data_IF_844759613732
#
_entry.id   IF_844759613732
#
_cell.length_a   1.000
_cell.length_b   1.000
_cell.length_c   1.000
_cell.angle_alpha   90.00
_cell.angle_beta   90.00
_cell.angle_gamma   90.00
#
_symmetry.space_group_name_H-M   'P 1'
#
loop_
_entity.id
_entity.type
_entity.pdbx_description
1 polymer ?
#
# COMPACT_ATOMS: atom_id res chain seq x y z
N UNK A 1 28.59 0.36 -7.00
CA UNK A 1 28.41 -0.60 -5.92
C UNK A 1 28.23 -2.13 -6.03
N UNK A 2 28.27 -2.68 -7.21
CA UNK A 2 28.14 -3.97 -7.39
C UNK A 2 29.68 -4.82 -6.99
N UNK A 3 30.63 -4.11 -7.46
CA UNK A 3 32.06 -4.47 -6.92
C UNK A 3 31.92 -4.26 -5.30
N UNK A 4 32.02 -3.36 -4.59
CA UNK A 4 31.56 -3.36 -3.13
C UNK A 4 30.84 -4.76 -2.46
N UNK A 5 29.85 -4.57 -3.11
CA UNK A 5 29.34 -5.94 -2.77
C UNK A 5 29.33 -7.47 -2.97
N UNK A 6 30.21 -7.37 -4.15
CA UNK A 6 31.02 -9.07 -4.80
C UNK A 6 31.88 -9.15 -3.83
N UNK A 7 32.85 -7.41 -3.07
CA UNK A 7 33.91 -7.98 -2.34
C UNK A 7 33.80 -8.64 -0.54
N UNK A 8 32.69 -8.05 -0.37
CA UNK A 8 31.49 -7.94 1.06
C UNK A 8 31.20 -9.43 1.05
N UNK A 9 30.54 -9.99 -0.65
CA UNK A 9 30.37 -11.42 -0.55
C UNK A 9 31.33 -12.43 0.04
N UNK A 10 32.53 -12.34 -0.77
CA UNK A 10 33.81 -12.57 -0.87
C UNK A 10 34.62 -13.09 -0.15
N UNK A 11 34.29 -11.86 1.32
CA UNK A 11 34.89 -11.45 2.73
C UNK A 11 33.71 -13.00 3.39
N UNK A 12 32.48 -12.52 3.51
CA UNK A 12 31.84 -13.65 3.90
C UNK A 12 31.89 -14.80 3.33
N UNK A 13 31.38 -15.12 2.37
CA UNK A 13 32.29 -16.49 2.57
C UNK A 13 33.67 -17.27 2.88
N UNK A 14 34.69 -16.66 2.38
CA UNK A 14 36.07 -16.50 3.44
C UNK A 14 35.85 -16.95 4.80
N UNK A 15 34.59 -16.19 5.85
CA UNK A 15 34.31 -16.31 6.67
C UNK A 15 33.81 -17.39 7.08
N UNK A 16 32.68 -17.59 5.95
CA UNK A 16 31.99 -19.09 6.36
C UNK A 16 32.73 -20.48 6.11
N UNK A 17 33.41 -20.72 5.79
CA UNK A 17 34.61 -21.27 5.16
C UNK A 17 35.28 -22.37 6.26
N UNK A 18 35.60 -21.45 7.82
CA UNK A 18 36.33 -21.21 9.31
C UNK A 18 35.45 -22.26 10.00
N UNK A 19 34.36 -22.61 10.20
CA UNK A 19 33.45 -22.92 10.55
C UNK A 19 32.37 -24.11 10.16
N UNK A 20 32.65 -25.25 10.75
CA UNK A 20 32.09 -26.58 10.53
C UNK A 20 30.41 -26.75 10.96
N UNK A 21 30.47 -25.40 11.59
CA UNK A 21 28.44 -25.71 12.56
C UNK A 21 28.41 -24.15 12.59
N UNK A 22 26.82 -24.32 13.15
CA UNK A 22 26.39 -22.72 13.83
C UNK A 22 26.90 -22.72 15.18
N UNK A 23 26.90 -23.81 16.03
CA UNK A 23 27.13 -24.17 17.60
C UNK A 23 29.01 -23.81 17.65
N UNK A 24 29.37 -23.84 16.07
CA UNK A 24 30.70 -23.58 16.51
C UNK A 24 31.25 -21.57 16.54
N UNK A 25 30.18 -20.78 15.60
CA UNK A 25 30.42 -19.72 15.31
C UNK A 25 29.89 -19.40 16.98
N UNK A 26 28.72 -19.64 17.79
CA UNK A 26 28.35 -19.40 18.85
C UNK A 26 29.15 -19.81 20.34
N UNK A 27 30.35 -20.35 20.21
CA UNK A 27 31.31 -20.75 20.92
C UNK A 27 31.69 -18.60 21.18
N UNK A 28 31.78 -18.60 22.86
CA UNK A 28 32.06 -17.01 23.22
C UNK A 28 33.48 -16.40 22.47
N UNK A 29 34.02 -17.01 22.69
CA UNK A 29 35.71 -16.30 21.80
C UNK A 29 35.72 -16.93 20.24
N UNK A 30 35.08 -17.24 19.09
CA UNK A 30 34.86 -17.77 18.19
C UNK A 30 33.72 -16.60 18.29
N UNK A 31 32.71 -16.18 18.37
CA UNK A 31 31.62 -15.04 18.26
C UNK A 31 32.41 -13.89 17.92
N UNK A 32 33.04 -13.66 19.27
CA UNK A 32 33.47 -12.23 19.59
C UNK A 32 34.68 -11.64 18.77
N UNK A 33 35.46 -12.75 17.82
CA UNK A 33 36.55 -12.09 17.41
C UNK A 33 35.75 -12.55 16.07
N UNK A 34 34.51 -13.34 15.74
CA UNK A 34 34.73 -12.89 14.52
C UNK A 34 33.76 -11.88 14.42
N UNK A 35 32.85 -11.29 15.14
CA UNK A 35 32.03 -9.52 15.32
C UNK A 35 33.26 -8.97 15.36
N UNK A 36 34.74 -9.08 16.04
CA UNK A 36 35.49 -7.79 16.08
C UNK A 36 35.84 -7.68 14.01
N UNK A 37 36.36 -8.55 13.61
CA UNK A 37 36.90 -9.11 12.36
C UNK A 37 35.92 -8.11 11.52
N UNK A 38 34.56 -8.53 11.87
CA UNK A 38 33.42 -7.93 10.77
C UNK A 38 32.94 -6.40 10.66
N UNK A 39 33.51 -6.34 12.17
CA UNK A 39 33.40 -4.82 12.66
C UNK A 39 34.67 -4.03 11.76
N UNK A 40 35.54 -4.50 11.96
CA UNK A 40 37.20 -3.75 11.66
C UNK A 40 36.71 -3.69 9.93
N UNK A 41 36.34 -4.89 9.06
CA UNK A 41 35.91 -4.77 7.54
C UNK A 41 35.50 -3.96 7.21
N UNK A 42 33.88 -3.63 8.14
CA UNK A 42 33.57 -2.70 7.48
C UNK A 42 33.86 -1.25 7.38
N UNK A 43 34.45 -0.69 8.74
CA UNK A 43 35.00 0.01 8.94
C UNK A 43 35.39 0.54 7.89
N UNK A 44 36.56 -0.22 7.68
CA UNK A 44 37.60 0.14 6.54
C UNK A 44 37.06 0.08 5.36
N UNK A 45 36.02 -0.61 4.68
CA UNK A 45 35.18 -0.74 3.69
C UNK A 45 34.63 0.99 3.33
N UNK A 46 34.12 1.36 4.77
CA UNK A 46 33.12 2.48 5.06
C UNK A 46 33.77 3.59 5.02
N UNK A 47 34.99 3.99 5.43
CA UNK A 47 35.70 5.20 5.54
C UNK A 47 36.27 5.41 4.36
N UNK A 48 37.23 4.07 3.19
CA UNK A 48 37.78 3.93 1.95
C UNK A 48 36.72 5.12 1.35
N UNK A 49 35.52 4.50 1.04
CA UNK A 49 34.38 4.53 0.20
C UNK A 49 33.80 5.95 0.80
N UNK A 50 33.72 6.25 1.46
CA UNK A 50 32.62 7.39 2.32
C UNK A 50 31.61 7.26 1.57
N UNK A 51 30.88 6.27 1.75
CA UNK A 51 29.44 5.81 1.47
C UNK A 51 28.62 6.45 2.70
N UNK A 52 27.29 7.06 1.45
CA UNK A 52 26.34 7.65 2.22
C UNK A 52 25.19 6.89 2.95
N UNK A 53 24.54 7.23 3.58
CA UNK A 53 23.55 6.59 3.97
C UNK A 53 22.48 5.41 3.35
N UNK A 54 22.43 6.33 2.05
CA UNK A 54 21.41 5.45 1.04
C UNK A 54 22.10 4.47 0.37
N UNK A 55 23.91 4.66 -0.11
CA UNK A 55 24.67 3.60 -0.82
C UNK A 55 24.55 2.45 0.31
N UNK A 56 25.13 2.92 1.22
CA UNK A 56 24.97 1.87 2.77
C UNK A 56 23.89 0.73 2.76
N UNK A 57 22.53 1.25 2.57
CA UNK A 57 21.35 0.58 2.46
C UNK A 57 21.40 -0.64 0.97
N UNK A 58 21.70 0.39 -0.34
CA UNK A 58 22.03 -0.23 -1.23
C UNK A 58 22.61 -1.42 -1.39
N UNK A 59 24.33 -0.98 -0.60
CA UNK A 59 25.20 -2.13 -0.46
C UNK A 59 25.19 -3.10 0.50
N UNK A 60 24.05 -2.87 1.29
CA UNK A 60 23.58 -4.70 2.41
C UNK A 60 22.17 -5.27 1.84
N UNK A 61 22.04 -4.80 0.68
CA UNK A 61 20.69 -5.10 0.00
C UNK A 61 21.25 -5.89 -1.02
N UNK A 62 21.97 -5.54 -1.78
CA UNK A 62 22.66 -6.09 -2.98
C UNK A 62 23.79 -7.16 -2.23
N UNK A 63 24.16 -7.29 -0.86
CA UNK A 63 25.05 -8.33 -0.85
C UNK A 63 24.14 -9.62 -0.51
N UNK A 64 23.02 -9.30 0.82
CA UNK A 64 22.03 -10.21 0.82
C UNK A 64 21.98 -11.15 -0.49
N UNK A 65 21.46 -10.36 -1.60
CA UNK A 65 20.85 -10.85 -2.95
C UNK A 65 22.26 -12.01 -3.68
N UNK A 66 23.28 -11.28 -3.50
CA UNK A 66 24.32 -11.94 -4.21
C UNK A 66 24.83 -13.12 -3.62
N UNK A 67 25.03 -12.80 -1.72
CA UNK A 67 25.15 -14.01 -0.90
C UNK A 67 23.93 -15.59 -0.91
N UNK A 68 23.04 -14.79 -1.63
CA UNK A 68 21.99 -16.21 -1.67
C UNK A 68 21.71 -16.41 -0.38
N UNK A 69 21.54 -15.79 0.75
CA UNK A 69 21.16 -15.47 1.74
C UNK A 69 19.26 -16.45 1.76
N UNK A 70 19.08 -17.96 2.85
CA UNK A 70 18.11 -18.35 2.69
C UNK A 70 17.35 -18.02 3.90
N UNK A 71 16.80 -17.18 4.19
CA UNK A 71 15.97 -16.59 5.88
C UNK A 71 15.15 -17.90 6.85
N UNK A 72 14.78 -18.92 5.86
CA UNK A 72 14.45 -20.27 6.46
C UNK A 72 15.00 -21.22 7.28
N UNK A 73 16.32 -21.06 7.10
CA UNK A 73 17.41 -22.35 7.38
C UNK A 73 18.27 -20.79 8.04
N UNK A 74 18.71 -21.57 9.62
CA UNK A 74 19.64 -20.61 10.11
C UNK A 74 21.36 -21.70 9.60
N UNK A 75 21.81 -21.23 9.33
CA UNK A 75 23.40 -21.25 8.76
C UNK A 75 24.19 -20.10 8.82
N UNK A 76 25.33 -20.48 8.99
CA UNK A 76 26.09 -19.74 9.01
C UNK A 76 26.78 -18.66 8.50
N UNK A 77 26.28 -18.73 7.15
CA UNK A 77 26.42 -17.36 6.33
C UNK A 77 25.81 -16.37 6.98
N UNK A 78 24.12 -16.53 7.77
CA UNK A 78 23.22 -16.21 8.02
C UNK A 78 23.40 -15.30 9.32
N UNK A 79 24.29 -16.10 9.90
CA UNK A 79 24.65 -15.74 10.80
C UNK A 79 25.68 -14.49 10.99
N UNK A 80 26.78 -14.64 9.89
CA UNK A 80 27.61 -13.89 9.93
C UNK A 80 27.27 -12.75 8.93
N UNK A 81 26.04 -12.33 8.15
CA UNK A 81 25.28 -11.26 7.28
C UNK A 81 24.75 -10.76 8.83
N UNK A 82 23.93 -11.57 9.66
CA UNK A 82 23.48 -10.35 11.04
C UNK A 82 24.58 -9.61 11.44
N UNK A 83 25.28 -10.37 11.41
CA UNK A 83 26.63 -9.45 12.53
C UNK A 83 27.36 -8.52 11.45
N UNK A 84 27.54 -8.43 10.31
CA UNK A 84 27.32 -7.55 9.24
C UNK A 84 27.08 -6.37 9.34
N UNK A 85 25.17 -6.67 9.38
CA UNK A 85 24.23 -5.75 9.03
C UNK A 85 24.56 -5.32 10.89
N UNK A 86 24.85 -5.60 11.80
CA UNK A 86 24.49 -5.13 13.31
C UNK A 86 25.82 -3.98 12.95
N UNK A 87 27.32 -4.57 12.77
CA UNK A 87 28.23 -3.83 12.73
C UNK A 87 28.12 -2.31 11.67
N UNK A 88 27.16 -2.60 10.63
CA UNK A 88 27.04 -0.89 9.74
C UNK A 88 25.83 -0.16 10.82
N UNK A 89 24.82 -1.16 11.48
CA UNK A 89 24.28 0.13 12.37
C UNK A 89 25.04 0.70 13.64
N UNK A 90 25.81 -0.09 14.53
CA UNK A 90 26.70 0.63 15.06
C UNK A 90 27.32 1.71 15.12
N UNK A 91 28.20 1.70 13.99
CA UNK A 91 28.77 2.79 13.34
C UNK A 91 28.51 4.02 12.97
N UNK A 92 27.50 4.01 11.50
CA UNK A 92 26.55 4.80 11.22
C UNK A 92 25.21 4.43 11.96
N UNK A 93 24.12 5.00 12.41
CA UNK A 93 23.11 4.47 12.29
C UNK A 93 22.40 4.29 11.13
N UNK A 94 22.01 3.23 11.02
CA UNK A 94 21.85 2.77 9.48
C UNK A 94 20.42 3.54 9.72
N UNK A 95 19.32 3.61 9.30
CA UNK A 95 18.02 3.97 9.67
C UNK A 95 17.33 2.83 8.80
N UNK A 96 17.50 1.95 10.01
CA UNK A 96 16.71 0.70 9.99
C UNK A 96 15.38 1.23 10.29
N UNK A 97 14.44 0.28 9.66
CA UNK A 97 15.19 -1.01 8.94
C UNK A 97 15.74 -0.97 7.76
N UNK A 98 16.40 -1.98 7.68
CA UNK A 98 17.05 -3.13 5.90
C UNK A 98 16.40 -3.59 5.53
N UNK A 99 16.09 -3.49 4.27
CA UNK A 99 15.33 -4.09 3.54
C UNK A 99 16.34 -5.15 2.37
N UNK A 100 15.45 -6.56 2.50
CA UNK A 100 15.83 -7.82 1.32
C UNK A 100 14.91 -8.25 0.91
N UNK A 101 15.19 -8.31 -0.53
CA UNK A 101 14.58 -8.77 -1.96
C UNK A 101 14.56 -10.16 -1.33
N UNK A 102 13.73 -10.77 -1.06
CA UNK A 102 13.53 -12.36 -0.88
C UNK A 102 12.36 -12.81 -1.69
N UNK A 103 12.54 -14.33 -2.29
CA UNK A 103 11.11 -14.37 -3.27
C UNK A 103 10.16 -13.37 -3.89
N UNK A 104 11.06 -12.30 -4.27
CA UNK A 104 10.27 -11.15 -4.68
C UNK A 104 9.37 -10.00 -4.05
N UNK A 105 9.68 -10.71 -3.04
CA UNK A 105 9.20 -9.94 -1.93
C UNK A 105 10.65 -8.67 -0.89
N UNK A 106 10.04 -7.67 -0.49
CA UNK A 106 10.71 -7.00 0.43
C UNK A 106 10.58 -7.41 1.84
N UNK A 107 11.52 -8.03 2.28
CA UNK A 107 11.13 -8.41 3.74
C UNK A 107 11.76 -6.73 4.80
N UNK A 108 11.36 -6.59 6.05
CA UNK A 108 12.47 -5.67 6.60
C UNK A 108 13.27 -6.35 7.48
N UNK A 109 14.33 -6.18 7.50
CA UNK A 109 14.91 -6.18 8.84
C UNK A 109 14.35 -5.43 10.09
N UNK A 110 14.13 -5.98 11.05
CA UNK A 110 13.15 -5.12 12.30
C UNK A 110 14.53 -5.03 13.19
N UNK A 111 14.50 -3.88 14.22
CA UNK A 111 15.00 -4.21 15.73
C UNK A 111 14.15 -5.27 16.62
N UNK A 112 15.11 -6.20 16.94
CA UNK A 112 14.32 -7.60 17.39
C UNK A 112 13.39 -7.47 18.26
N UNK A 113 13.45 -6.45 19.24
CA UNK A 113 12.59 -6.29 20.66
C UNK A 113 11.03 -6.23 20.27
N UNK A 114 10.42 -6.39 19.10
CA UNK A 114 8.81 -6.00 18.73
C UNK A 114 8.97 -7.80 18.37
N UNK A 115 9.49 -8.24 17.41
CA UNK A 115 9.50 -9.63 16.77
C UNK A 115 9.59 -10.68 18.04
N UNK A 116 10.73 -10.45 19.41
CA UNK A 116 11.48 -11.28 20.08
C UNK A 116 10.23 -11.32 21.28
N UNK A 117 9.29 -10.57 21.64
CA UNK A 117 8.13 -10.27 22.56
C UNK A 117 6.73 -10.71 22.08
N UNK A 118 7.03 -11.12 20.44
CA UNK A 118 5.64 -11.13 20.11
C UNK A 118 4.49 -10.21 20.56
N UNK A 119 5.12 -8.83 20.61
CA UNK A 119 4.41 -8.13 20.53
C UNK A 119 3.25 -7.43 19.77
N UNK A 120 2.82 -7.98 18.43
CA UNK A 120 2.08 -7.63 17.33
C UNK A 120 0.76 -7.29 17.68
N UNK A 121 0.50 -8.28 18.24
CA UNK A 121 -1.22 -7.97 18.73
C UNK A 121 -1.51 -7.00 19.80
N UNK A 122 -0.58 -6.82 20.84
CA UNK A 122 -0.79 -5.63 21.57
C UNK A 122 -0.53 -4.37 20.97
N UNK A 123 0.46 -3.95 20.07
CA UNK A 123 0.73 -3.35 18.99
C UNK A 123 -0.83 -2.58 18.66
N UNK A 124 -1.39 -3.80 17.70
CA UNK A 124 -2.34 -3.36 16.81
C UNK A 124 -3.43 -2.99 17.61
N UNK A 125 -4.06 -3.55 18.90
CA UNK A 125 -4.54 -3.07 19.38
C UNK A 125 -4.57 -1.45 20.23
N UNK A 126 -3.00 -1.06 20.67
CA UNK A 126 -3.13 0.20 21.03
C UNK A 126 -2.91 1.37 19.74
N UNK A 127 -2.71 0.52 17.87
CA UNK A 127 -3.15 1.41 17.48
C UNK A 127 -4.16 1.78 16.84
N UNK A 128 -4.96 0.62 17.34
CA UNK A 128 -6.98 0.94 16.70
C UNK A 128 -7.20 1.95 18.16
N UNK A 129 -6.77 1.75 19.22
CA UNK A 129 -7.32 3.12 20.37
C UNK A 129 -6.43 4.40 20.27
N UNK A 130 -6.08 4.40 18.84
CA UNK A 130 -5.51 5.70 18.27
C UNK A 130 -6.65 6.86 18.07
N UNK A 131 -6.37 8.08 18.39
CA UNK A 131 -7.58 9.24 17.63
C UNK A 131 -7.95 9.04 16.66
N UNK A 132 -9.07 8.29 15.82
CA UNK A 132 -9.51 8.19 14.50
C UNK A 132 -8.65 9.39 13.59
N UNK A 133 -10.21 10.91 14.37
CA UNK A 133 -9.54 11.90 13.58
C UNK A 133 -8.21 12.23 13.13
N UNK A 134 -7.36 12.05 14.39
CA UNK A 134 -5.95 12.75 13.92
C UNK A 134 -5.31 11.57 12.80
N UNK A 135 -5.66 10.32 12.58
CA UNK A 135 -5.00 9.47 11.80
C UNK A 135 -5.81 9.53 10.48
N UNK A 136 -7.07 10.39 9.76
CA UNK A 136 -7.57 10.70 9.07
C UNK A 136 -6.96 12.05 8.54
N UNK A 137 -6.58 13.17 9.84
CA UNK A 137 -5.91 14.17 9.03
C UNK A 137 -4.68 13.48 8.56
N UNK A 138 -4.17 13.17 9.62
CA UNK A 138 -2.76 12.17 8.76
C UNK A 138 -2.49 11.90 6.96
N UNK A 139 -3.67 11.22 7.37
CA UNK A 139 -3.66 10.36 5.94
C UNK A 139 -4.03 10.85 4.47
N UNK A 140 -4.83 12.24 5.06
CA UNK A 140 -5.42 13.33 4.15
C UNK A 140 -4.34 14.27 4.34
N UNK A 141 -3.41 14.20 4.65
CA UNK A 141 -1.76 15.07 4.72
C UNK A 141 -0.65 14.22 3.95
N UNK A 142 -0.62 13.04 3.84
CA UNK A 142 0.21 12.21 2.86
C UNK A 142 -0.41 11.98 1.62
N UNK A 143 -1.43 11.58 1.18
CA UNK A 143 -2.18 11.19 0.31
C UNK A 143 -3.33 12.00 -0.42
N UNK A 144 -3.22 12.07 -1.49
CA UNK A 144 -4.24 12.82 -2.36
C UNK A 144 -5.85 12.42 -1.96
N UNK A 145 -6.94 13.12 -2.17
CA UNK A 145 -8.08 13.00 -2.07
C UNK A 145 -8.82 11.96 -3.37
N UNK A 146 -8.47 11.94 -4.37
CA UNK A 146 -8.26 11.46 -5.22
C UNK A 146 -7.82 9.88 -4.89
N UNK A 147 -6.62 9.28 -4.54
CA UNK A 147 -5.85 8.55 -4.33
C UNK A 147 -6.80 7.26 -3.51
N UNK A 148 -7.04 8.33 -2.20
CA UNK A 148 -7.83 7.67 -0.96
C UNK A 148 -9.14 7.37 -1.27
N UNK A 149 -10.15 8.39 -2.46
CA UNK A 149 -11.26 7.41 -2.69
C UNK A 149 -11.19 6.21 -4.28
N UNK A 150 -9.79 6.42 -4.26
CA UNK A 150 -9.74 5.11 -5.24
C UNK A 150 -9.60 3.78 -4.71
N UNK A 151 -8.83 3.91 -3.56
CA UNK A 151 -8.26 2.71 -3.54
C UNK A 151 -8.79 2.20 -1.94
N UNK A 152 -9.63 3.56 -1.21
CA UNK A 152 -10.08 3.26 0.29
C UNK A 152 -9.28 3.38 1.11
N UNK A 153 -9.73 4.74 2.17
CA UNK A 153 -9.27 4.66 3.44
C UNK A 153 -9.20 4.01 4.33
N UNK A 154 -9.30 2.84 4.35
CA UNK A 154 -9.25 1.95 5.17
C UNK A 154 -8.01 0.91 4.98
N UNK A 155 -7.45 0.78 3.73
CA UNK A 155 -6.35 0.44 3.06
C UNK A 155 -5.00 1.74 3.61
N UNK A 156 -5.47 3.05 3.56
CA UNK A 156 -4.24 3.94 3.91
C UNK A 156 -4.01 4.09 5.57
N UNK A 157 -5.30 4.00 5.84
CA UNK A 157 -5.26 3.43 7.48
C UNK A 157 -4.26 2.25 7.66
N UNK A 158 -4.39 1.45 7.07
CA UNK A 158 -3.32 0.51 7.42
C UNK A 158 -2.39 0.23 6.86
N UNK A 159 -1.36 1.16 6.21
CA UNK A 159 -0.51 1.45 5.54
C UNK A 159 0.40 2.25 6.80
N UNK A 160 -0.67 3.08 7.53
CA UNK A 160 -0.39 4.35 8.63
C UNK A 160 0.32 3.61 9.89
N UNK A 161 -0.78 2.98 9.93
CA UNK A 161 -0.36 2.07 10.74
C UNK A 161 0.60 1.04 11.13
N UNK A 162 1.10 0.35 10.17
CA UNK A 162 2.60 0.06 9.81
C UNK A 162 3.97 1.09 9.51
N UNK A 163 3.15 2.14 9.10
CA UNK A 163 4.57 3.21 8.65
C UNK A 163 4.85 3.67 10.62
N UNK A 164 3.74 3.75 11.63
CA UNK A 164 4.09 3.82 12.84
C UNK A 164 4.68 2.97 13.66
N UNK A 165 4.52 1.45 13.17
CA UNK A 165 5.19 0.60 13.66
C UNK A 165 6.74 0.43 12.96
N UNK A 166 7.03 0.98 12.02
CA UNK A 166 8.36 1.38 11.25
C UNK A 166 9.14 2.12 11.99
N UNK A 167 8.39 3.60 12.61
CA UNK A 167 8.95 4.74 13.71
C UNK A 167 9.19 4.03 15.04
N UNK A 168 8.35 3.16 15.61
CA UNK A 168 8.02 2.63 17.11
C UNK A 168 9.66 1.83 16.86
N UNK A 169 9.95 0.87 15.72
CA UNK A 169 10.68 -0.10 15.75
C UNK A 169 12.39 0.82 16.15
N UNK A 170 12.24 1.62 15.40
CA UNK A 170 13.57 2.97 15.05
C UNK A 170 13.77 3.38 16.25
N UNK A 171 12.86 3.79 16.88
CA UNK A 171 12.59 4.70 18.53
C UNK A 171 13.05 4.09 19.63
N UNK A 172 12.69 3.09 19.43
CA UNK A 172 13.57 1.30 20.67
C UNK A 172 14.87 1.85 20.49
N UNK A 173 15.29 0.85 19.18
CA UNK A 173 16.58 1.32 18.79
C UNK A 173 17.23 2.09 18.85
N UNK A 174 17.18 3.65 19.24
CA UNK A 174 17.69 5.03 19.27
C UNK A 174 17.43 5.25 20.76
N UNK A 175 16.72 4.49 21.42
CA UNK A 175 16.37 4.23 23.07
C UNK A 175 15.71 5.98 23.41
N UNK A 176 14.28 6.04 22.76
CA UNK A 176 13.80 7.39 22.66
C UNK A 176 13.20 7.42 24.34
N UNK A 177 12.84 6.44 24.82
CA UNK A 177 12.76 5.98 26.24
C UNK A 177 13.80 4.72 26.16
N UNK A 178 14.31 4.75 27.57
CA UNK A 178 15.80 3.86 27.81
C UNK A 178 14.91 2.28 27.76
N UNK A 179 15.65 1.57 27.66
CA UNK A 179 15.51 -0.14 27.53
C UNK A 179 15.03 -0.25 28.57
N UNK A 180 16.00 0.31 29.97
CA UNK A 180 15.74 -0.32 31.26
C UNK A 180 14.18 0.30 31.75
N UNK A 181 13.75 1.08 31.08
CA UNK A 181 12.08 1.62 31.34
C UNK A 181 11.02 0.41 30.45
N UNK A 182 11.31 0.12 29.32
CA UNK A 182 10.72 -0.80 28.55
C UNK A 182 11.03 -1.77 28.84
N UNK A 183 11.93 -2.33 29.27
CA UNK A 183 11.98 -4.13 29.90
C UNK A 183 12.32 -4.17 30.96
N UNK A 184 11.45 -5.19 32.00
CA UNK A 184 11.68 -5.45 33.41
C UNK A 184 12.34 -6.52 33.58
N UNK A 185 13.34 -6.62 34.47
CA UNK A 185 12.74 -7.95 34.62
C UNK A 185 11.99 -8.19 35.81
N UNK A 186 11.34 -9.62 35.92
CA UNK A 186 10.25 -10.07 36.73
C UNK A 186 10.60 -11.85 36.91
N UNK A 187 10.90 -12.21 38.00
CA UNK A 187 11.17 -13.64 37.87
C UNK A 187 12.46 -14.38 37.53
N UNK A 188 13.37 -13.65 37.19
CA UNK A 188 14.48 -13.81 35.87
C UNK A 188 14.25 -13.95 34.70
N UNK A 189 12.57 -13.27 34.47
CA UNK A 189 12.47 -13.21 32.44
C UNK A 189 12.22 -11.87 32.74
N UNK A 190 12.92 -11.52 31.40
CA UNK A 190 12.34 -9.66 31.04
C UNK A 190 11.29 -9.49 30.48
N UNK A 191 11.02 -8.65 30.94
CA UNK A 191 9.06 -8.46 30.71
C UNK A 191 9.04 -7.24 29.76
N UNK A 192 7.96 -7.28 29.04
CA UNK A 192 7.91 -5.49 28.31
C UNK A 192 7.00 -4.49 29.41
N UNK A 193 7.09 -3.89 29.87
CA UNK A 193 5.96 -2.46 30.31
C UNK A 193 5.33 -1.45 29.50
N UNK A 194 3.85 -2.56 29.29
CA UNK A 194 3.04 -2.30 28.61
C UNK A 194 2.67 -0.87 28.40
N UNK A 195 2.87 -0.38 29.71
CA UNK A 195 2.27 1.56 30.02
C UNK A 195 3.39 2.65 29.32
N UNK A 196 4.63 1.91 29.34
CA UNK A 196 5.56 2.69 28.88
C UNK A 196 5.64 2.23 27.05
N UNK A 197 5.36 1.33 27.19
CA UNK A 197 5.71 1.01 25.34
C UNK A 197 4.04 1.42 24.33
N UNK A 198 3.00 1.65 25.45
CA UNK A 198 1.91 2.25 24.80
C UNK A 198 1.68 3.78 25.03
N UNK A 199 2.90 4.15 25.86
CA UNK A 199 3.42 5.45 25.98
C UNK A 199 4.01 6.17 24.85
N UNK A 200 5.13 5.38 24.13
CA UNK A 200 6.41 5.27 23.46
C UNK A 200 5.13 5.61 21.97
N UNK A 201 3.83 4.25 21.61
CA UNK A 201 3.08 4.77 20.07
C UNK A 201 2.60 6.02 20.50
N UNK A 202 2.09 6.04 21.55
CA UNK A 202 1.10 7.53 21.63
C UNK A 202 2.03 9.08 21.43
N UNK A 203 3.20 8.88 22.00
CA UNK A 203 4.51 10.54 21.54
C UNK A 203 4.75 10.04 19.84
N UNK A 204 5.11 9.11 19.70
CA UNK A 204 5.46 8.84 18.21
C UNK A 204 4.39 9.35 17.44
N UNK A 205 3.16 8.88 17.31
CA UNK A 205 1.77 9.09 16.79
C UNK A 205 1.32 10.68 16.80
N UNK A 206 1.61 11.34 18.16
CA UNK A 206 1.21 12.76 18.30
C UNK A 206 2.77 13.56 17.51
N UNK A 207 3.94 13.27 17.22
CA UNK A 207 4.72 13.62 16.31
C UNK A 207 4.19 13.09 14.68
N UNK A 208 4.22 12.03 14.44
CA UNK A 208 3.28 12.42 13.16
C UNK A 208 1.73 13.54 12.76
N UNK A 209 1.81 13.45 13.92
CA UNK A 209 0.00 14.42 13.73
C UNK A 209 0.77 15.84 13.34
N UNK A 210 1.70 15.97 14.41
CA UNK A 210 1.93 17.22 14.25
C UNK A 210 3.32 17.87 13.18
N UNK A 211 3.71 16.57 12.65
CA UNK A 211 4.51 17.19 11.60
C UNK A 211 3.98 17.26 10.24
N UNK A 212 2.60 16.18 9.93
CA UNK A 212 2.50 16.26 8.42
C UNK A 212 1.31 17.36 8.70
N UNK A 213 0.08 17.93 9.51
CA UNK A 213 -0.71 18.72 10.08
C UNK A 213 -0.15 20.20 10.24
N UNK A 214 1.16 19.81 10.96
CA UNK A 214 1.48 20.98 11.69
C UNK A 214 0.64 21.90 13.10
N UNK A 215 -0.59 20.91 13.18
CA UNK A 215 -1.15 21.18 14.20
C UNK A 215 -0.13 20.54 15.73
N UNK A 216 -0.56 21.12 16.71
CA UNK A 216 -0.10 20.67 18.05
C UNK A 216 -0.64 19.66 18.52
N UNK A 217 -0.80 18.51 18.77
CA UNK A 217 -0.66 17.38 19.36
C UNK A 217 -0.74 17.60 21.14
N UNK A 218 -1.84 17.83 21.64
CA UNK A 218 -2.11 17.39 23.36
C UNK A 218 -2.26 15.94 23.91
N UNK A 219 -1.50 15.27 24.66
CA UNK A 219 -1.78 14.12 25.26
C UNK A 219 -2.35 14.46 26.84
N UNK A 220 -3.45 15.15 26.99
CA UNK A 220 -3.37 15.61 28.28
C UNK A 220 -2.02 16.60 29.35
N UNK A 221 -2.54 15.81 30.43
CA UNK A 221 -1.83 16.10 31.66
C UNK A 221 -0.47 15.32 31.40
N UNK A 222 0.32 15.48 31.59
CA UNK A 222 1.96 14.75 31.91
C UNK A 222 2.69 15.36 32.61
N UNK A 223 3.45 14.43 33.68
CA UNK A 223 4.41 14.54 34.25
C UNK A 223 5.47 14.85 33.79
N UNK A 224 6.86 16.00 34.65
CA UNK A 224 7.70 16.57 34.12
C UNK A 224 8.58 15.59 33.18
N UNK A 225 8.82 14.15 33.67
CA UNK A 225 9.66 12.95 33.16
C UNK A 225 9.03 12.69 31.78
N UNK A 226 7.29 12.75 31.90
CA UNK A 226 6.81 12.38 30.27
C UNK A 226 6.88 13.49 29.45
N UNK A 227 6.43 14.77 29.89
CA UNK A 227 6.96 15.73 28.85
C UNK A 227 8.48 15.50 28.15
N UNK A 228 9.71 15.37 28.57
CA UNK A 228 10.72 14.82 28.20
C UNK A 228 10.85 14.28 26.70
N UNK A 229 9.98 13.02 27.16
CA UNK A 229 10.13 12.24 26.18
C UNK A 229 9.38 12.70 25.05
N UNK A 230 8.32 13.14 24.97
CA UNK A 230 7.12 13.69 24.29
C UNK A 230 7.98 15.08 23.07
N UNK A 231 8.84 15.50 23.68
CA UNK A 231 9.58 16.67 23.07
C UNK A 231 10.07 15.77 22.19
N UNK A 232 11.45 14.92 22.61
CA UNK A 232 12.47 14.46 22.37
C UNK A 232 11.49 13.62 20.61
N UNK A 233 10.29 12.66 20.73
CA UNK A 233 9.61 12.03 20.10
C UNK A 233 9.29 12.53 19.15
N UNK A 234 8.74 14.49 19.35
CA UNK A 234 8.07 14.80 18.36
C UNK A 234 9.71 15.69 17.25
N UNK A 235 10.55 15.36 18.28
CA UNK A 235 12.26 16.27 17.03
C UNK A 235 12.58 15.16 16.41
N UNK A 236 12.47 13.36 17.44
CA UNK A 236 13.04 12.36 16.78
C UNK A 236 11.73 12.11 15.09
N UNK A 237 11.06 12.37 15.26
CA UNK A 237 9.87 12.28 14.46
C UNK A 237 10.27 13.24 13.01
N UNK A 238 10.04 14.35 13.33
CA UNK A 238 10.40 15.83 12.22
C UNK A 238 11.93 15.44 11.59
N UNK A 239 13.06 15.23 12.64
CA UNK A 239 14.39 14.60 11.98
C UNK A 239 14.46 13.76 11.07
N UNK A 240 13.32 12.51 11.49
CA UNK A 240 13.46 11.27 10.95
C UNK A 240 12.66 11.53 8.98
N UNK A 241 11.37 12.01 9.35
CA UNK A 241 10.91 12.63 7.90
C UNK A 241 11.10 13.92 7.20
N UNK A 242 11.98 14.93 7.70
CA UNK A 242 12.30 15.57 6.86
C UNK A 242 13.31 15.24 6.11
N UNK A 243 14.09 14.21 5.54
CA UNK A 243 14.83 13.78 4.50
C UNK A 243 13.31 13.08 3.52
N UNK A 244 13.10 13.57 2.62
CA UNK A 244 12.10 13.30 2.05
C UNK A 244 12.26 11.97 1.10
N UNK A 245 13.35 11.44 0.76
CA UNK A 245 13.85 10.44 0.39
C UNK A 245 13.56 9.09 1.69
N UNK A 246 13.88 9.72 2.74
CA UNK A 246 13.68 8.52 4.05
C UNK A 246 12.15 8.48 4.50
N UNK A 247 10.97 9.75 3.97
CA UNK A 247 9.94 9.45 4.14
C UNK A 247 9.39 8.55 3.03
N UNK A 248 9.73 8.72 1.71
CA UNK A 248 9.40 7.98 0.58
C UNK A 248 9.78 6.54 0.96
N UNK A 249 11.00 5.82 1.39
CA UNK A 249 11.47 4.83 1.76
C UNK A 249 10.40 4.32 2.75
N UNK A 250 10.12 4.98 4.04
CA UNK A 250 9.19 4.13 4.98
C UNK A 250 8.28 3.95 4.64
N UNK A 251 7.31 5.01 4.28
CA UNK A 251 6.19 4.77 3.20
C UNK A 251 5.77 3.51 2.61
N UNK A 252 6.93 3.45 1.32
CA UNK A 252 6.92 1.92 0.42
C UNK A 252 7.16 1.01 1.46
N UNK A 253 8.18 0.66 2.64
CA UNK A 253 7.89 -0.10 3.20
C UNK A 253 6.94 -0.84 3.70
N UNK A 254 5.91 0.45 4.43
CA UNK A 254 4.70 0.22 5.17
C UNK A 254 3.89 -0.45 4.15
N UNK A 255 3.40 -0.11 2.92
CA UNK A 255 2.85 -0.61 1.90
C UNK A 255 3.49 -1.83 1.56
N UNK A 256 4.56 -2.64 1.94
CA UNK A 256 5.24 -3.89 2.06
C UNK A 256 4.31 -4.96 2.90
N UNK A 257 4.69 -4.00 4.08
CA UNK A 257 4.63 -4.53 5.36
C UNK A 257 2.75 -4.94 5.65
N UNK A 258 2.02 -3.67 4.92
CA UNK A 258 0.71 -4.28 4.35
C UNK A 258 0.19 -5.30 3.74
N UNK A 259 0.42 -5.67 3.05
CA UNK A 259 0.06 -6.61 1.50
C UNK A 259 0.67 -7.73 2.20
N UNK A 260 1.77 -7.76 2.86
CA UNK A 260 2.34 -9.30 3.59
C UNK A 260 1.34 -10.13 4.62
N UNK A 261 1.22 -8.74 5.31
CA UNK A 261 0.34 -9.29 6.62
C UNK A 261 -1.15 -9.06 6.41
N UNK A 262 -1.77 -7.88 6.27
CA UNK A 262 -3.31 -7.67 6.06
C UNK A 262 -3.87 -8.17 4.37
N UNK A 263 -3.34 -7.85 3.71
CA UNK A 263 -3.84 -7.46 2.56
C UNK A 263 -4.99 -6.74 2.37
N UNK A 264 -5.27 -5.70 2.99
CA UNK A 264 -6.86 -4.71 2.99
C UNK A 264 -7.10 -4.83 1.71
N UNK A 265 -6.60 -4.44 0.90
CA UNK A 265 -7.21 -4.47 -0.18
C UNK A 265 -7.89 -5.76 -1.01
N UNK A 266 -7.39 -6.97 -1.02
CA UNK A 266 -7.82 -8.50 -1.19
C UNK A 266 -9.23 -8.46 -0.08
N UNK A 267 -9.07 -8.32 1.48
CA UNK A 267 -9.49 -8.13 2.70
C UNK A 267 -10.94 -7.32 1.77
N UNK A 268 -11.14 -6.09 1.42
CA UNK A 268 -11.86 -5.13 1.03
C UNK A 268 -12.96 -5.59 0.04
N UNK A 269 -12.41 -6.42 -0.99
CA UNK A 269 -13.17 -6.94 -2.06
C UNK A 269 -13.74 -8.41 -1.51
N UNK A 270 -13.86 -8.56 -0.14
CA UNK A 270 -14.70 -10.02 0.15
C UNK A 270 -15.53 -9.68 0.54
N UNK A 271 -16.72 -10.57 -0.33
CA UNK A 271 -18.52 -10.19 -0.32
C UNK A 271 -18.99 -10.26 0.57
N UNK A 272 -18.67 -11.21 1.66
CA UNK A 272 -19.08 -10.70 3.32
C UNK A 272 -18.97 -9.26 4.04
N UNK A 273 -17.50 -9.13 3.91
CA UNK A 273 -17.37 -8.17 4.35
C UNK A 273 -17.60 -6.76 3.87
N UNK A 274 -18.10 -6.84 2.69
CA UNK A 274 -18.67 -5.93 2.08
C UNK A 274 -20.22 -5.22 2.77
N UNK A 275 -20.71 -6.64 2.56
CA UNK A 275 -22.25 -6.95 3.13
C UNK A 275 -22.43 -6.47 4.26
N UNK A 276 -21.59 -6.45 5.04
CA UNK A 276 -21.43 -6.23 6.67
C UNK A 276 -21.13 -4.67 6.75
N UNK A 277 -20.30 -3.88 5.77
CA UNK A 277 -20.31 -2.48 5.96
C UNK A 277 -21.56 -1.81 5.49
N UNK A 278 -21.75 -2.57 4.35
CA UNK A 278 -23.11 -1.68 3.72
C UNK A 278 -24.21 -1.83 4.63
N UNK A 279 -24.73 -3.26 5.29
CA UNK A 279 -25.46 -3.35 6.27
C UNK A 279 -25.61 -2.24 7.61
N UNK A 280 -23.98 -2.28 7.71
CA UNK A 280 -23.63 -0.83 8.89
C UNK A 280 -24.28 0.11 8.52
N UNK A 281 -23.94 0.92 7.33
CA UNK A 281 -23.68 1.68 6.62
C UNK A 281 -25.68 1.96 6.77
N UNK A 282 -26.42 0.95 6.35
CA UNK A 282 -27.71 1.54 5.94
C UNK A 282 -28.55 1.77 7.17
N UNK A 283 -28.27 1.43 8.64
CA UNK A 283 -29.12 1.41 9.77
C UNK A 283 -28.40 2.96 10.08
N UNK A 284 -27.53 3.57 9.54
CA UNK A 284 -27.30 5.40 9.75
C UNK A 284 -28.48 6.36 9.25
N UNK A 285 -28.42 6.94 10.07
CA UNK A 285 -29.74 8.04 10.28
C UNK A 285 -28.83 9.42 9.02
N UNK A 286 -28.90 9.27 7.92
CA UNK A 286 -28.03 10.49 6.94
C UNK A 286 -28.88 10.10 5.87
N UNK A 287 -29.15 10.71 4.74
CA UNK A 287 -28.95 10.55 3.37
C UNK A 287 -28.97 9.26 2.58
N UNK A 288 -29.26 8.66 1.76
CA UNK A 288 -28.64 7.36 1.22
C UNK A 288 -27.35 7.93 0.26
N UNK A 289 -27.49 9.60 -0.48
CA UNK A 289 -26.00 9.54 -0.71
C UNK A 289 -25.19 9.63 0.14
N UNK A 290 -25.71 10.10 1.40
CA UNK A 290 -24.34 9.98 2.31
C UNK A 290 -23.71 9.12 2.86
N UNK A 291 -24.46 7.60 2.53
CA UNK A 291 -24.54 6.42 2.89
C UNK A 291 -23.30 6.02 1.78
N UNK A 292 -23.51 6.21 0.15
CA UNK A 292 -22.63 5.99 -0.69
C UNK A 292 -21.58 6.41 -0.43
N UNK A 293 -21.34 8.00 -0.37
CA UNK A 293 -20.32 8.24 0.32
C UNK A 293 -19.65 7.94 1.06
N UNK A 294 -19.52 7.47 2.31
CA UNK A 294 -18.96 7.09 3.19
C UNK A 294 -19.09 5.80 2.69
N UNK A 295 -19.12 4.57 2.10
CA UNK A 295 -18.74 3.36 2.11
C UNK A 295 -17.79 3.32 0.94
N UNK A 296 -17.81 4.40 0.20
CA UNK A 296 -17.22 5.14 -0.95
C UNK A 296 -15.87 5.24 -0.73
N UNK A 297 -15.88 5.96 0.13
CA UNK A 297 -14.13 6.57 1.13
C UNK A 297 -13.87 5.30 1.84
N UNK A 298 -14.55 4.75 2.48
CA UNK A 298 -14.05 3.53 3.36
C UNK A 298 -13.61 2.35 2.80
N UNK A 299 -13.94 2.10 1.74
CA UNK A 299 -13.74 1.05 0.79
C UNK A 299 -12.85 1.28 -0.16
N UNK A 300 -12.72 2.43 -1.18
CA UNK A 300 -12.67 2.38 -2.42
C UNK A 300 -13.40 2.12 -3.17
N UNK A 301 -13.79 3.04 -4.23
CA UNK A 301 -14.30 2.67 -5.81
C UNK A 301 -13.59 1.77 -6.10
N UNK A 302 -12.39 1.23 -6.25
CA UNK A 302 -11.76 0.02 -6.99
C UNK A 302 -12.19 -1.38 -6.34
N UNK A 303 -12.05 -1.03 -5.11
CA UNK A 303 -12.30 -1.83 -4.51
C UNK A 303 -14.29 -2.72 -4.53
N UNK A 304 -15.08 -1.96 -4.63
CA UNK A 304 -16.25 -2.07 -4.57
C UNK A 304 -16.64 -3.18 -5.54
N UNK A 305 -17.87 -4.11 -5.22
CA UNK A 305 -18.10 -5.14 -5.93
C UNK A 305 -19.37 -4.81 -6.60
N UNK A 306 -19.71 -4.43 -7.15
CA UNK A 306 -21.17 -3.98 -8.20
C UNK A 306 -21.91 -4.75 -7.23
N UNK A 307 -22.72 -5.96 -7.88
CA UNK A 307 -23.56 -7.27 -7.03
C UNK A 307 -23.61 -6.29 -5.71
N UNK A 308 -22.89 -6.77 -4.72
CA UNK A 308 -22.80 -6.25 -3.63
C UNK A 308 -23.54 -5.00 -3.09
N UNK A 309 -23.06 -4.16 -3.99
CA UNK A 309 -23.28 -2.87 -3.77
C UNK A 309 -24.99 -2.06 -3.52
N UNK A 310 -25.51 -3.09 -5.35
CA UNK A 310 -26.65 -2.81 -5.59
C UNK A 310 -27.40 -3.70 -5.10
N UNK A 311 -27.40 -4.82 -3.97
CA UNK A 311 -28.35 -5.51 -2.64
C UNK A 311 -28.74 -4.46 -1.86
N UNK A 312 -27.69 -2.99 -1.07
CA UNK A 312 -28.03 -2.62 -0.81
C UNK A 312 -28.19 -0.88 -1.19
N UNK A 313 -27.65 -0.38 -2.14
CA UNK A 313 -28.01 0.94 -2.90
C UNK A 313 -28.62 0.63 -4.14
N UNK A 314 -29.51 1.59 -4.71
CA UNK A 314 -30.12 1.77 -5.84
C UNK A 314 -29.02 2.35 -7.12
N UNK A 315 -29.10 1.77 -8.21
CA UNK A 315 -28.57 2.20 -9.35
C UNK A 315 -28.66 4.21 -9.80
N UNK A 316 -29.96 4.40 -9.58
CA UNK A 316 -30.17 5.79 -9.38
C UNK A 316 -29.43 7.01 -8.57
N UNK A 317 -29.23 6.42 -7.03
CA UNK A 317 -28.82 6.83 -5.83
C UNK A 317 -26.63 7.01 -6.61
N UNK A 318 -26.58 6.09 -7.00
CA UNK A 318 -25.36 6.01 -7.31
C UNK A 318 -25.21 6.92 -8.45
N UNK A 319 -26.10 7.49 -9.77
CA UNK A 319 -25.53 8.17 -10.61
C UNK A 319 -25.40 9.73 -10.24
N UNK A 320 -27.15 9.86 -8.76
CA UNK A 320 -26.56 11.08 -8.23
C UNK A 320 -25.72 11.63 -7.55
N UNK A 321 -24.88 9.93 -7.11
CA UNK A 321 -23.78 10.70 -6.42
C UNK A 321 -22.53 11.04 -6.99
N UNK A 322 -22.34 10.76 -8.46
CA UNK A 322 -20.98 11.04 -8.91
C UNK A 322 -21.21 12.71 -9.07
N UNK A 323 -21.91 13.42 -9.31
CA UNK A 323 -21.77 15.00 -9.52
C UNK A 323 -21.00 15.34 -7.81
N UNK A 324 -21.74 15.15 -6.90
CA UNK A 324 -21.33 15.63 -5.24
C UNK A 324 -20.15 14.98 -5.10
N UNK A 325 -19.77 13.70 -5.61
CA UNK A 325 -18.34 12.92 -5.49
C UNK A 325 -17.30 14.21 -6.06
N UNK A 326 -17.23 14.60 -7.60
CA UNK A 326 -16.58 15.28 -8.29
C UNK A 326 -16.33 16.89 -7.47
N UNK A 327 -17.43 16.91 -7.23
CA UNK A 327 -17.38 18.48 -5.87
C UNK A 327 -16.59 18.48 -4.80
N UNK A 328 -16.29 17.02 -4.09
CA UNK A 328 -16.20 16.78 -3.01
C UNK A 328 -14.60 16.58 -3.07
N UNK A 329 -14.33 16.19 -4.33
CA UNK A 329 -12.47 15.87 -4.75
C UNK A 329 -11.33 17.00 -5.32
N UNK A 330 -11.24 18.03 -4.53
CA UNK A 330 -10.55 19.01 -4.85
C UNK A 330 -8.92 18.73 -5.40
N UNK A 331 -8.65 17.64 -5.22
CA UNK A 331 -7.13 17.45 -5.58
C UNK A 331 -6.59 16.00 -6.21
N UNK A 332 -6.45 15.73 -7.63
CA UNK A 332 -6.06 14.40 -7.94
C UNK A 332 -7.27 13.92 -8.54
N UNK A 333 -7.77 14.81 -9.51
CA UNK A 333 -9.27 14.12 -10.03
C UNK A 333 -9.43 13.20 -10.85
N UNK A 334 -8.09 12.94 -11.64
CA UNK A 334 -7.17 12.16 -12.69
C UNK A 334 -7.32 10.61 -11.88
N UNK A 335 -6.90 10.40 -10.19
CA UNK A 335 -7.53 9.20 -9.63
C UNK A 335 -8.74 8.86 -9.49
N UNK A 336 -9.33 9.45 -9.22
CA UNK A 336 -10.54 9.42 -8.88
C UNK A 336 -11.93 8.96 -9.96
N UNK A 337 -11.36 9.82 -11.64
CA UNK A 337 -11.28 9.11 -12.80
C UNK A 337 -11.23 7.99 -13.09
N UNK A 338 -9.71 7.27 -12.48
CA UNK A 338 -9.37 6.04 -12.48
C UNK A 338 -10.44 4.75 -11.66
N UNK A 339 -10.40 5.65 -10.17
CA UNK A 339 -11.08 4.45 -10.21
C UNK A 339 -12.82 4.04 -10.28
N UNK A 340 -13.55 5.21 -10.44
CA UNK A 340 -14.61 5.38 -11.17
C UNK A 340 -14.66 4.16 -12.33
N UNK A 341 -13.57 5.02 -13.46
CA UNK A 341 -13.37 3.94 -14.08
C UNK A 341 -13.32 2.60 -14.07
N UNK A 342 -12.57 1.50 -13.19
CA UNK A 342 -12.55 0.41 -12.84
C UNK A 342 -14.03 0.41 -12.32
N UNK A 343 -14.29 0.44 -11.49
CA UNK A 343 -15.67 0.78 -11.25
C UNK A 343 -16.95 -0.07 -12.10
N UNK A 344 -17.37 1.16 -12.52
CA UNK A 344 -18.00 1.01 -13.76
C UNK A 344 -17.85 -0.13 -14.95
N UNK A 345 -16.78 -0.52 -15.12
CA UNK A 345 -16.19 -1.71 -15.89
C UNK A 345 -16.63 -2.77 -15.62
N UNK A 346 -16.51 -2.81 -13.82
CA UNK A 346 -17.01 -4.13 -13.31
C UNK A 346 -18.52 -4.44 -13.44
N UNK A 347 -19.33 -2.89 -13.27
CA UNK A 347 -20.82 -2.37 -13.20
C UNK A 347 -21.13 -3.19 -14.79
N UNK A 348 -20.33 -2.80 -15.52
CA UNK A 348 -21.14 -3.15 -16.84
C UNK A 348 -20.93 -4.47 -17.40
N UNK A 349 -19.95 -5.15 -16.77
CA UNK A 349 -19.36 -6.56 -16.75
C UNK A 349 -21.06 -7.31 -16.61
N UNK A 350 -21.64 -6.68 -15.45
CA UNK A 350 -23.16 -7.40 -14.62
C UNK A 350 -24.38 -6.64 -15.71
N UNK A 351 -25.09 -7.22 -16.73
CA UNK A 351 -26.28 -6.82 -17.65
C UNK A 351 -26.71 -6.88 -16.39
N UNK A 352 -27.16 -7.61 -15.54
CA UNK A 352 -28.50 -8.01 -14.95
C UNK A 352 -28.87 -6.87 -13.58
N UNK A 353 -27.54 -6.17 -13.87
CA UNK A 353 -27.74 -4.85 -12.75
C UNK A 353 -28.87 -3.45 -13.38
N UNK A 354 -28.46 -4.00 -14.78
CA UNK A 354 -29.27 -2.48 -15.41
C UNK A 354 -30.95 -2.55 -15.37
N UNK A 355 -31.27 -1.64 -14.95
CA UNK A 355 -32.78 -1.48 -14.79
C UNK A 355 -33.91 -0.97 -15.92
N UNK A 356 -33.27 -0.33 -17.13
CA UNK A 356 -33.74 0.40 -18.28
C UNK A 356 -33.97 1.84 -17.71
N UNK A 357 -33.52 2.18 -16.47
CA UNK A 357 -33.34 3.84 -16.60
C UNK A 357 -32.04 4.65 -17.27
N UNK A 358 -32.69 5.90 -17.31
CA UNK A 358 -31.58 7.20 -17.96
C UNK A 358 -30.17 7.10 -16.94
N UNK A 359 -29.51 7.18 -17.11
CA UNK A 359 -28.11 7.29 -15.95
C UNK A 359 -27.46 8.40 -16.70
N UNK A 360 -27.70 9.76 -16.18
CA UNK A 360 -27.06 10.86 -17.63
C UNK A 360 -25.85 11.47 -16.70
N UNK A 361 -25.73 10.99 -15.35
CA UNK A 361 -24.24 11.19 -14.91
C UNK A 361 -23.13 10.84 -15.22
N UNK A 362 -23.35 9.49 -15.37
CA UNK A 362 -22.91 8.21 -15.68
C UNK A 362 -22.18 8.18 -17.49
N UNK A 363 -23.22 8.67 -18.00
CA UNK A 363 -23.30 9.07 -19.59
C UNK A 363 -22.61 10.23 -19.64
N UNK A 364 -22.53 11.20 -18.92
CA UNK A 364 -21.90 12.43 -19.09
C UNK A 364 -20.16 12.30 -18.12
N UNK A 365 -19.91 11.34 -17.83
CA UNK A 365 -18.81 11.02 -16.98
C UNK A 365 -17.95 10.51 -18.36
N UNK A 366 -18.56 9.26 -18.56
CA UNK A 366 -18.14 8.51 -19.77
C UNK A 366 -17.57 9.66 -20.98
N UNK A 367 -18.38 10.19 -21.25
CA UNK A 367 -18.20 11.46 -22.89
C UNK A 367 -17.14 12.41 -22.45
N UNK A 368 -17.07 13.02 -21.33
CA UNK A 368 -16.28 13.75 -21.01
C UNK A 368 -14.88 13.49 -20.45
N UNK A 369 -14.53 12.39 -19.29
CA UNK A 369 -13.69 11.93 -18.73
C UNK A 369 -13.03 10.73 -19.06
N UNK A 370 -13.64 9.61 -19.16
CA UNK A 370 -13.71 8.04 -19.21
C UNK A 370 -14.15 7.63 -20.54
N UNK A 371 -13.72 8.19 -21.48
CA UNK A 371 -14.47 7.87 -22.89
C UNK A 371 -14.20 6.36 -23.84
N UNK A 372 -12.92 5.47 -22.76
CA UNK A 372 -12.72 4.26 -23.10
C UNK A 372 -14.04 3.53 -22.83
N UNK A 373 -14.66 3.33 -21.54
CA UNK A 373 -16.04 2.86 -21.43
C UNK A 373 -17.32 3.13 -22.21
N UNK A 374 -16.93 4.00 -23.46
CA UNK A 374 -18.17 4.11 -24.03
C UNK A 374 -19.06 3.31 -24.82
N UNK A 375 -18.37 2.52 -25.64
CA UNK A 375 -18.77 1.02 -25.91
C UNK A 375 -19.52 -0.05 -25.15
N UNK A 376 -18.76 -0.14 -24.11
CA UNK A 376 -19.03 -0.79 -22.81
C UNK A 376 -20.57 -0.46 -22.51
N UNK A 377 -20.44 0.52 -21.93
CA UNK A 377 -21.55 1.19 -21.49
C UNK A 377 -23.42 1.37 -22.50
N UNK A 378 -22.58 1.75 -23.86
CA UNK A 378 -23.64 1.07 -24.69
C UNK A 378 -24.42 -0.06 -24.74
N UNK A 379 -23.28 -1.27 -24.56
CA UNK A 379 -23.01 -2.61 -24.50
C UNK A 379 -24.39 -2.79 -23.36
N UNK A 380 -24.14 -2.38 -22.24
CA UNK A 380 -24.97 -2.73 -20.90
C UNK A 380 -25.94 -2.31 -21.01
N UNK A 381 -26.40 -1.19 -21.51
CA UNK A 381 -27.88 -0.58 -22.04
C UNK A 381 -28.11 -1.21 -22.84
N UNK A 382 -27.89 -1.92 -23.65
CA UNK A 382 -28.69 -2.84 -24.63
C UNK A 382 -28.97 -1.49 -26.30
N UNK A 383 -28.82 -0.51 -26.00
CA UNK A 383 -28.93 0.81 -26.82
C UNK A 383 -28.45 0.51 -28.01
N UNK A 384 -28.16 -0.18 -28.20
CA UNK A 384 -27.59 -0.09 -30.01
C UNK A 384 -28.09 0.01 -31.03
N UNK A 385 -29.26 0.11 -31.06
CA UNK A 385 -30.17 0.62 -32.42
C UNK A 385 -29.90 1.90 -32.32
N UNK A 386 -30.04 2.61 -31.50
CA UNK A 386 -30.20 4.19 -31.38
C UNK A 386 -28.41 4.72 -31.61
N UNK A 387 -27.62 4.04 -30.70
CA UNK A 387 -26.28 3.86 -31.17
C UNK A 387 -25.83 4.25 -32.36
N UNK A 388 -26.28 3.18 -33.01
CA UNK A 388 -26.33 3.06 -34.79
C UNK A 388 -27.05 4.40 -35.16
N UNK A 389 -28.39 4.28 -35.05
CA UNK A 389 -29.10 5.31 -35.68
C UNK A 389 -28.35 6.98 -35.90
N UNK A 390 -27.72 7.16 -34.54
CA UNK A 390 -27.19 8.58 -34.18
C UNK A 390 -25.85 8.28 -34.99
N UNK A 391 -25.21 7.61 -35.27
CA UNK A 391 -23.62 7.24 -35.88
C UNK A 391 -24.03 6.98 -37.15
N UNK A 392 -25.12 7.12 -38.11
CA UNK A 392 -25.19 6.52 -39.60
C UNK A 392 -25.16 7.33 -40.48
N UNK A 393 -25.23 9.28 -39.91
CA UNK A 393 -25.50 10.21 -40.65
C UNK A 393 -24.53 10.05 -41.42
N UNK A 394 -23.43 9.83 -41.80
CA UNK A 394 -22.63 9.90 -42.70
C UNK A 394 -22.41 8.87 -43.16
N UNK A 395 -21.95 8.95 -44.78
CA UNK A 395 -21.69 7.93 -45.50
C UNK A 395 -21.19 6.85 -44.91
N UNK A 396 -20.48 6.25 -44.20
CA UNK A 396 -19.34 5.41 -43.81
C UNK A 396 -20.01 3.80 -43.34
N UNK A 397 -21.19 3.79 -43.23
CA UNK A 397 -21.80 3.32 -42.31
C UNK A 397 -23.08 1.30 -42.65
N UNK A 398 -22.02 0.91 -43.24
CA UNK A 398 -22.97 -0.57 -43.49
C UNK A 398 -22.32 -1.31 -42.79
N UNK A 399 -20.69 -1.37 -42.13
CA UNK A 399 -20.40 -2.32 -41.50
C UNK A 399 -20.23 -2.31 -40.55
N UNK A 400 -21.04 -1.54 -39.58
CA UNK A 400 -21.51 -1.29 -37.66
C UNK A 400 -22.63 -2.29 -38.09
N UNK A 401 -23.27 -2.09 -39.00
CA UNK A 401 -24.12 -3.26 -39.23
C UNK A 401 -24.46 -4.55 -39.39
N UNK A 402 -23.28 -4.86 -40.45
CA UNK A 402 -22.94 -5.93 -40.73
C UNK A 402 -22.38 -6.63 -39.64
N UNK A 403 -21.94 -5.97 -38.31
CA UNK A 403 -21.28 -6.29 -37.20
C UNK A 403 -22.48 -6.68 -36.62
N UNK A 404 -23.04 -6.07 -36.18
CA UNK A 404 -24.18 -5.92 -35.03
C UNK A 404 -24.92 -7.06 -35.86
N UNK A 405 -25.20 -7.43 -36.87
CA UNK A 405 -25.69 -8.88 -37.40
C UNK A 405 -25.40 -10.15 -36.73
N UNK A 406 -23.77 -9.70 -37.47
CA UNK A 406 -23.25 -11.34 -37.33
C UNK A 406 -23.31 -11.28 -35.67
N UNK A 407 -23.18 -10.28 -34.76
CA UNK A 407 -23.58 -10.48 -33.11
C UNK A 407 -24.68 -11.11 -33.08
N UNK A 408 -25.87 -10.98 -33.76
CA UNK A 408 -27.22 -11.32 -33.55
C UNK A 408 -27.32 -12.27 -33.99
N UNK A 409 -26.61 -13.26 -34.79
CA UNK A 409 -26.77 -14.14 -35.76
C UNK A 409 -26.14 -15.48 -34.92
N UNK A 410 -25.25 -14.76 -33.68
CA UNK A 410 -24.36 -15.68 -33.02
C UNK A 410 -23.19 -15.92 -33.85
N UNK A 411 -23.00 -15.11 -34.14
CA UNK A 411 -21.66 -15.39 -35.45
C UNK A 411 -20.40 -14.72 -35.13
N UNK A 412 -20.51 -14.19 -33.93
CA UNK A 412 -19.33 -13.65 -33.48
C UNK A 412 -19.96 -13.53 -32.29
N UNK A 413 -18.78 -13.59 -30.88
CA UNK A 413 -19.64 -13.50 -29.13
C UNK A 413 -19.34 -12.40 -28.91
N UNK A 414 -19.69 -12.06 -27.43
CA UNK A 414 -20.01 -10.73 -27.71
C UNK A 414 -18.54 -9.99 -26.94
N UNK A 415 -17.31 -10.64 -26.86
CA UNK A 415 -16.13 -9.64 -26.39
C UNK A 415 -15.75 -9.38 -27.93
N UNK A 416 -15.91 -10.10 -28.70
CA UNK A 416 -15.48 -9.76 -30.07
C UNK A 416 -16.37 -8.84 -30.63
N UNK A 417 -17.94 -8.80 -30.19
CA UNK A 417 -18.71 -7.78 -31.33
C UNK A 417 -17.48 -6.36 -30.30
N UNK A 418 -17.77 -6.63 -28.62
CA UNK A 418 -17.60 -5.37 -27.85
C UNK A 418 -15.98 -4.74 -28.08
N UNK A 419 -15.04 -5.28 -28.65
CA UNK A 419 -13.59 -5.26 -29.46
C UNK A 419 -13.98 -4.62 -30.77
N UNK A 420 -14.64 -4.58 -31.53
CA UNK A 420 -15.18 -4.07 -33.04
C UNK A 420 -15.77 -3.00 -32.27
N UNK A 421 -16.30 -2.76 -31.95
CA UNK A 421 -17.24 -1.38 -31.31
C UNK A 421 -15.98 -0.44 -30.89
N UNK A 422 -15.22 -0.61 -30.15
CA UNK A 422 -14.09 -0.19 -29.67
C UNK A 422 -13.16 0.63 -30.41
N UNK A 423 -13.19 -0.24 -31.07
CA UNK A 423 -12.05 -0.05 -32.63
C UNK A 423 -13.01 1.22 -33.72
N UNK A 424 -14.00 1.00 -33.92
CA UNK A 424 -15.03 1.63 -34.54
C UNK A 424 -15.02 3.38 -33.75
N UNK A 425 -14.95 3.31 -32.33
CA UNK A 425 -15.02 4.83 -31.51
C UNK A 425 -13.60 5.38 -31.62
N UNK A 426 -12.31 4.77 -32.05
CA UNK A 426 -11.07 5.07 -31.70
C UNK A 426 -10.69 5.68 -33.05
N UNK A 427 -11.48 5.41 -34.05
CA UNK A 427 -11.20 5.85 -35.35
C UNK A 427 -9.99 5.08 -35.90
N UNK A 428 -9.51 4.25 -35.56
CA UNK A 428 -8.21 3.47 -36.02
C UNK A 428 -8.23 3.08 -37.05
N UNK A 429 -7.87 2.81 -38.15
CA UNK A 429 -7.81 2.10 -39.25
C UNK A 429 -8.93 1.18 -39.43
N UNK A 430 -9.99 1.08 -39.27
CA UNK A 430 -11.07 0.52 -39.29
C UNK A 430 -11.32 -0.31 -40.61
N UNK A 431 -10.99 0.67 -41.67
CA UNK A 431 -10.95 0.22 -42.85
C UNK A 431 -10.31 -1.01 -43.18
N UNK A 432 -9.07 -1.31 -43.26
CA UNK A 432 -8.49 -2.27 -43.65
C UNK A 432 -8.43 -3.84 -42.92
N UNK A 433 -9.01 -3.82 -41.46
CA UNK A 433 -9.10 -5.15 -40.68
C UNK A 433 -10.69 -5.52 -40.59
N UNK A 434 -11.58 -4.27 -40.57
CA UNK A 434 -12.82 -4.74 -40.55
C UNK A 434 -13.03 -5.38 -41.79
N UNK A 435 -13.11 -4.42 -42.80
CA UNK A 435 -13.04 -4.96 -44.58
C UNK A 435 -12.56 -6.39 -44.53
N UNK A 436 -11.68 -6.94 -44.14
CA UNK A 436 -11.00 -7.99 -44.39
C UNK A 436 -12.26 -8.90 -43.42
N UNK A 437 -12.18 -9.15 -42.25
CA UNK A 437 -13.24 -9.79 -40.99
C UNK A 437 -14.63 -9.90 -41.97
N UNK A 438 -15.34 -8.67 -42.30
CA UNK A 438 -16.75 -8.60 -42.60
C UNK A 438 -16.63 -9.18 -44.08
N UNK A 439 -15.69 -8.99 -44.59
CA UNK A 439 -15.96 -9.78 -46.26
C UNK A 439 -15.84 -11.56 -46.25
N UNK A 440 -14.70 -12.31 -45.54
CA UNK A 440 -14.77 -13.48 -45.31
C UNK A 440 -15.28 -14.31 -44.18
N UNK A 441 -15.83 -13.93 -44.19
CA UNK A 441 -17.17 -14.69 -42.99
C UNK A 441 -18.72 -14.01 -43.02
#
# INVERSE_FOLDING_TARGET
>A
MQDLAIKVVKFLKAEEEKFQSIEEVFKENNFYEEKLKIVRFINDLMNKNKLSRWQIRKLVAEIFEKAGINLETDNIKKVLFLVLTNAINERRPSPSPLYFLYHNHKIPKRHAIITDFNLYPFLKEKVNELTPEKKHLILFSIWTEGSLIKEGVSYYLSILDYFLFLLLDRALYEELISLNEILKEKNKTLIIDEKNFAFLINILFNGLYQYYTGKKGTLGILSKDKIKYLVKAKKFVKEVLSDEKEEEYLINLAIEDELLSENRKKYLKQEDVQRQIFQEAKQRDVSEIDKIDAVSWLIGLENLVPEVFFEYFSLDDFDSFIPQLEEDIAVDKEKLYEGLEIFLRKLFNNPALYNGKSLNNIASLIDKKISSLKSDFIFWKGDFENFLKQNLKENINSDLKKLYSKYKLGQIDRDEFKNWLTLFEAKEDIDKNLLKFVKNG
#
